data_IF_138379524396
#
_entry.id   IF_138379524396
#
_cell.length_a   1.000
_cell.length_b   1.000
_cell.length_c   1.000
_cell.angle_alpha   90.00
_cell.angle_beta   90.00
_cell.angle_gamma   90.00
#
_symmetry.space_group_name_H-M   'P 1'
#
loop_
_entity.id
_entity.type
_entity.pdbx_description
1 polymer ?
#
# COMPACT_ATOMS: atom_id res chain seq x y z
N UNK A 1 16.26 -8.32 1.56
CA UNK A 1 15.46 -8.04 0.67
C UNK A 1 13.95 -7.51 1.19
N UNK A 2 13.39 -6.25 0.53
CA UNK A 2 12.61 -5.93 1.28
C UNK A 2 11.04 -6.76 1.19
N UNK A 3 10.26 -6.77 1.77
CA UNK A 3 9.19 -7.39 2.25
C UNK A 3 7.83 -6.35 2.13
N UNK A 4 6.89 -6.73 0.83
CA UNK A 4 6.05 -5.69 1.15
C UNK A 4 4.20 -6.20 0.81
N UNK A 5 3.85 -5.33 1.61
CA UNK A 5 2.31 -5.74 1.73
C UNK A 5 1.21 -4.98 0.49
N UNK A 6 0.31 -5.39 -0.48
CA UNK A 6 -0.65 -4.51 -0.78
C UNK A 6 -2.11 -5.13 -0.30
N UNK A 7 -2.93 -3.81 -0.58
CA UNK A 7 -3.90 -4.36 -0.25
C UNK A 7 -4.79 -3.27 -1.02
N UNK A 8 -5.72 -4.14 -1.72
CA UNK A 8 -6.52 -3.98 -2.78
C UNK A 8 -7.69 -5.31 -2.86
N UNK A 9 -8.90 -4.52 -3.04
CA UNK A 9 -9.87 -5.79 -3.24
C UNK A 9 -10.13 -6.32 -4.57
N UNK A 10 -9.33 -6.03 -5.91
CA UNK A 10 -9.49 -6.50 -7.00
C UNK A 10 -7.86 -7.27 -7.01
N UNK A 11 -8.70 -8.59 -7.61
CA UNK A 11 -7.20 -9.82 -7.73
C UNK A 11 -6.91 -8.99 -8.76
N UNK A 12 -7.22 -8.45 -9.67
CA UNK A 12 -6.24 -8.28 -11.37
C UNK A 12 -5.19 -7.53 -10.67
N UNK A 13 -5.65 -6.29 -9.77
CA UNK A 13 -4.81 -5.46 -9.38
C UNK A 13 -3.76 -5.75 -8.99
N UNK A 14 -4.08 -7.24 -7.83
CA UNK A 14 -3.21 -7.48 -6.71
C UNK A 14 -1.93 -7.96 -7.48
N UNK A 15 -2.62 -9.21 -8.22
CA UNK A 15 -1.49 -9.87 -9.42
C UNK A 15 -0.80 -9.17 -9.94
N UNK A 16 -1.10 -7.88 -10.57
CA UNK A 16 -0.30 -7.36 -11.74
C UNK A 16 0.56 -6.42 -10.38
N UNK A 17 0.48 -5.76 -8.88
CA UNK A 17 1.53 -5.45 -8.65
C UNK A 17 2.38 -6.56 -7.88
N UNK A 18 2.03 -7.13 -7.68
CA UNK A 18 2.70 -8.63 -7.04
C UNK A 18 3.99 -8.74 -7.52
N UNK A 19 3.57 -9.39 -9.34
CA UNK A 19 4.11 -9.78 -10.60
C UNK A 19 5.07 -8.52 -10.61
N UNK A 20 4.90 -6.76 -10.86
CA UNK A 20 6.13 -6.02 -11.17
C UNK A 20 6.37 -5.82 -9.96
N UNK A 21 6.04 -5.59 -8.77
CA UNK A 21 7.49 -5.27 -7.52
C UNK A 21 8.11 -6.38 -7.21
N UNK A 22 7.88 -7.82 -7.73
CA UNK A 22 8.53 -9.41 -7.13
C UNK A 22 9.38 -9.15 -8.57
N UNK A 23 9.23 -8.77 -9.74
CA UNK A 23 9.71 -8.39 -10.86
C UNK A 23 11.66 -7.10 -10.24
N UNK A 24 11.24 -6.56 -9.81
CA UNK A 24 12.17 -5.41 -8.85
C UNK A 24 13.13 -5.79 -8.18
N UNK A 25 12.39 -7.06 -7.58
CA UNK A 25 13.24 -8.00 -6.42
C UNK A 25 12.88 -7.78 -5.11
N UNK A 26 11.59 -7.20 -4.68
CA UNK A 26 10.58 -7.65 -3.31
C UNK A 26 10.00 -8.71 -3.22
N UNK A 27 9.54 -9.05 -1.97
CA UNK A 27 9.35 -10.25 -1.82
C UNK A 27 7.45 -9.26 -1.45
N UNK A 28 6.61 -9.95 -1.95
CA UNK A 28 5.47 -9.73 -2.01
C UNK A 28 4.28 -10.23 -1.44
N UNK A 29 3.24 -10.06 -0.64
CA UNK A 29 2.15 -10.58 -0.09
C UNK A 29 0.64 -9.35 -0.44
N UNK A 30 -0.23 -10.28 -1.06
CA UNK A 30 -1.10 -9.43 -1.03
C UNK A 30 -2.90 -9.88 0.05
N UNK A 31 -3.69 -8.96 0.13
CA UNK A 31 -4.57 -9.07 0.68
C UNK A 31 -5.92 -8.72 0.11
N UNK A 32 -7.42 -9.10 0.26
CA UNK A 32 -8.18 -8.50 -0.73
C UNK A 32 -9.25 -7.91 0.52
N UNK A 33 -9.21 -7.99 1.75
CA UNK A 33 -9.86 -7.26 2.54
C UNK A 33 -8.88 -6.81 3.58
N UNK A 34 -9.78 -5.97 4.83
CA UNK A 34 -8.98 -5.30 5.78
C UNK A 34 -8.76 -6.54 7.18
N UNK A 35 -9.43 -7.65 6.89
CA UNK A 35 -9.49 -8.60 7.95
C UNK A 35 -8.27 -9.20 7.57
N UNK A 36 -7.73 -9.67 6.41
CA UNK A 36 -6.41 -9.85 5.79
C UNK A 36 -5.42 -9.32 6.16
N UNK A 37 -6.01 -8.13 5.74
CA UNK A 37 -4.14 -7.53 5.89
C UNK A 37 -4.22 -7.36 7.46
N UNK A 38 -5.29 -7.46 8.26
CA UNK A 38 -4.79 -7.06 9.62
C UNK A 38 -3.60 -8.19 10.62
N UNK A 39 -4.78 -9.42 9.50
CA UNK A 39 -4.07 -10.53 9.94
C UNK A 39 -2.48 -10.78 9.26
N UNK A 40 -2.04 -10.10 8.56
CA UNK A 40 -1.07 -10.29 8.37
C UNK A 40 -0.28 -9.46 8.56
N UNK A 41 -0.33 -7.97 9.49
CA UNK A 41 0.51 -7.43 9.72
C UNK A 41 0.80 -8.11 11.35
N UNK A 42 -0.24 -8.58 11.56
CA UNK A 42 0.25 -9.50 13.50
C UNK A 42 1.34 -10.30 13.25
N UNK A 43 0.74 -11.65 12.36
CA UNK A 43 1.90 -12.79 11.66
C UNK A 43 3.28 -12.38 11.38
N UNK A 44 3.57 -11.56 10.91
CA UNK A 44 4.82 -11.33 9.74
C UNK A 44 5.26 -9.59 9.65
N UNK A 45 6.30 -9.19 9.52
CA UNK A 45 6.59 -7.74 9.40
C UNK A 45 7.21 -7.36 7.73
N UNK A 46 6.35 -6.04 7.84
CA UNK A 46 6.77 -5.76 6.61
C UNK A 46 7.59 -4.18 6.71
N UNK A 47 7.92 -4.29 5.08
CA UNK A 47 8.80 -3.20 5.25
C UNK A 47 8.01 -1.87 4.48
N UNK A 48 6.97 -2.12 3.89
CA UNK A 48 6.22 -0.94 3.42
C UNK A 48 4.91 -1.79 2.89
N UNK A 49 3.66 -0.89 3.36
CA UNK A 49 2.17 -1.05 2.97
C UNK A 49 1.69 -0.18 1.53
N UNK A 50 1.28 -0.67 0.92
CA UNK A 50 0.60 -0.40 -0.28
C UNK A 50 -0.31 -0.82 -0.28
N UNK A 51 -1.96 0.18 -0.26
CA UNK A 51 -3.29 0.55 0.32
C UNK A 51 -3.93 1.05 -0.39
N UNK A 52 -4.78 0.44 -1.05
CA UNK A 52 -5.83 1.00 -2.06
C UNK A 52 -7.19 1.60 -1.09
N UNK A 53 -7.24 3.25 -1.20
CA UNK A 53 -8.33 3.83 -0.61
C UNK A 53 -9.30 3.51 -1.05
N UNK A 54 -9.45 2.97 -2.68
CA UNK A 54 -10.84 2.32 -2.64
C UNK A 54 -11.30 0.93 -2.01
N UNK A 55 -11.12 0.43 -1.53
CA UNK A 55 -11.06 -0.74 -1.02
C UNK A 55 -12.07 -0.20 0.07
N UNK A 56 -13.33 -1.08 -0.64
CA UNK A 56 -14.80 -0.40 0.42
C UNK A 56 -14.44 0.94 0.68
N UNK A 57 -15.62 1.74 0.60
CA UNK A 57 -15.76 3.09 0.27
C UNK A 57 -15.51 4.24 1.56
N UNK A 58 -15.98 3.88 2.67
CA UNK A 58 -15.41 4.36 3.64
C UNK A 58 -14.41 3.90 4.77
N UNK A 59 -14.13 2.97 4.37
CA UNK A 59 -13.02 1.71 5.10
C UNK A 59 -11.10 2.26 4.67
N UNK A 60 -11.28 3.19 3.98
CA UNK A 60 -9.81 3.26 3.20
C UNK A 60 -8.70 4.20 4.64
N UNK A 61 -9.75 5.50 4.82
CA UNK A 61 -9.09 6.48 5.69
C UNK A 61 -8.80 5.43 7.08
N UNK A 62 -10.08 4.63 7.56
CA UNK A 62 -10.40 3.93 8.65
C UNK A 62 -9.56 2.75 9.31
N UNK A 63 -8.96 1.76 7.27
CA UNK A 63 -8.16 1.06 7.33
C UNK A 63 -6.57 1.88 8.21
N UNK A 64 -6.53 2.89 7.00
CA UNK A 64 -5.08 3.38 7.37
C UNK A 64 -4.85 3.67 8.81
N UNK A 65 -5.67 4.40 9.51
CA UNK A 65 -5.60 4.37 10.87
C UNK A 65 -5.40 3.57 11.62
N UNK A 66 -6.08 2.27 11.80
CA UNK A 66 -6.09 0.79 12.02
C UNK A 66 -4.68 0.32 11.69
N UNK A 67 -4.34 0.63 10.73
CA UNK A 67 -2.92 -0.15 10.38
C UNK A 67 -1.81 0.78 11.06
N UNK A 68 -2.04 1.99 11.05
CA UNK A 68 -0.89 2.59 11.57
C UNK A 68 -0.66 2.53 13.50
N UNK A 69 -1.70 2.00 13.77
CA UNK A 69 -2.16 1.63 15.17
C UNK A 69 -1.50 0.06 15.85
N UNK A 70 -1.43 -0.51 14.67
CA UNK A 70 -0.79 -1.99 14.71
C UNK A 70 0.67 -1.52 14.37
N UNK A 71 1.35 -0.96 13.53
CA UNK A 71 2.32 -0.83 12.91
C UNK A 71 2.92 0.69 13.08
N UNK A 72 3.16 1.49 13.80
CA UNK A 72 3.60 2.64 13.64
C UNK A 72 4.70 3.22 12.41
N UNK A 73 5.52 2.25 12.74
CA UNK A 73 6.50 2.44 12.15
C UNK A 73 6.80 2.10 10.65
N UNK A 74 5.64 1.93 10.31
CA UNK A 74 5.75 1.29 8.89
C UNK A 74 5.01 2.02 7.85
N UNK A 75 6.22 2.39 6.76
CA UNK A 75 5.63 3.60 5.72
C UNK A 75 4.19 2.49 4.75
N UNK A 76 3.50 3.59 4.86
CA UNK A 76 2.13 3.55 3.58
C UNK A 76 2.37 4.02 2.64
N UNK A 77 1.95 3.44 1.30
CA UNK A 77 1.99 4.09 -0.04
C UNK A 77 0.06 4.29 -0.15
N UNK A 78 -0.16 5.12 -0.52
CA UNK A 78 -1.32 5.36 -0.49
C UNK A 78 -1.79 5.30 -2.46
N UNK A 79 -2.96 4.20 -2.89
CA UNK A 79 -2.94 4.25 -3.89
C UNK A 79 -4.67 4.61 -4.45
N UNK A 80 -4.57 5.18 -5.41
CA UNK A 80 -6.52 5.88 -5.86
C UNK A 80 -6.29 6.07 -7.41
N UNK A 81 -7.78 5.69 -8.22
CA UNK A 81 -7.95 6.15 -9.29
C UNK A 81 -8.00 7.70 -9.15
N UNK A 82 -8.14 8.11 -7.89
CA UNK A 82 -8.68 9.55 -8.37
C UNK A 82 -8.02 10.50 -7.68
N UNK A 83 -7.50 11.26 -8.29
CA UNK A 83 -6.33 12.49 -8.17
C UNK A 83 -6.96 13.10 -7.00
N UNK A 84 -8.67 13.83 -6.93
CA UNK A 84 -8.54 14.56 -5.88
C UNK A 84 -8.55 14.45 -4.72
N UNK A 85 -8.27 13.04 -4.02
CA UNK A 85 -7.80 12.77 -2.89
C UNK A 85 -6.50 12.83 -2.57
N UNK A 86 -5.59 13.11 -3.18
CA UNK A 86 -4.48 13.71 -2.83
C UNK A 86 -4.32 14.94 -1.90
N UNK A 87 -5.53 15.69 -1.72
CA UNK A 87 -5.24 16.73 -1.37
C UNK A 87 -5.78 16.23 0.55
N UNK A 88 -6.82 15.52 0.72
CA UNK A 88 -7.32 15.26 1.76
C UNK A 88 -7.16 14.20 2.54
N UNK A 89 -5.77 13.56 1.88
CA UNK A 89 -4.97 12.27 2.28
C UNK A 89 -4.01 12.61 2.85
N UNK A 90 -3.14 13.62 1.95
CA UNK A 90 -1.54 14.31 1.82
C UNK A 90 -1.00 14.22 3.52
N UNK A 91 -1.87 15.04 4.27
CA UNK A 91 -1.08 15.43 5.28
C UNK A 91 -1.76 14.24 6.40
N UNK A 92 -2.06 13.14 6.24
CA UNK A 92 -2.49 12.35 7.34
C UNK A 92 -1.34 11.10 7.33
N UNK A 93 -1.55 9.83 7.51
CA UNK A 93 -0.13 9.03 7.92
C UNK A 93 0.20 8.40 7.07
N UNK A 94 0.10 8.79 5.51
CA UNK A 94 0.53 8.15 4.18
C UNK A 94 1.81 8.64 4.14
N UNK A 95 2.90 8.11 3.53
CA UNK A 95 4.29 8.53 3.10
C UNK A 95 4.47 8.93 2.13
N UNK A 96 3.73 8.52 1.04
CA UNK A 96 3.38 8.72 -0.12
C UNK A 96 2.06 8.56 -0.74
N UNK A 97 1.46 8.88 -1.88
CA UNK A 97 0.39 9.25 -2.61
C UNK A 97 0.30 8.77 -3.94
N UNK A 98 -0.17 7.39 -4.74
CA UNK A 98 0.07 7.32 -5.80
C UNK A 98 -1.04 7.28 -6.69
N UNK A 99 -1.24 7.94 -7.58
CA UNK A 99 -2.74 8.13 -8.47
C UNK A 99 -2.42 6.23 -9.35
N UNK A 100 -3.51 5.30 -9.51
CA UNK A 100 -3.58 4.14 -10.41
C UNK A 100 -3.58 4.57 -11.93
N UNK A 101 -2.63 3.61 -12.51
CA UNK A 101 -2.24 4.09 -13.63
C UNK A 101 -2.14 2.74 -14.38
N UNK A 102 -2.46 2.49 -15.74
CA UNK A 102 -1.39 1.58 -16.12
C UNK A 102 0.12 1.21 -16.29
N UNK A 103 0.70 2.45 -15.84
CA UNK A 103 2.06 2.46 -15.88
C UNK A 103 2.67 2.78 -14.48
N UNK A 104 3.05 1.51 -14.04
CA UNK A 104 3.60 1.35 -12.75
C UNK A 104 5.24 2.06 -12.05
N UNK A 105 5.45 2.71 -13.25
CA UNK A 105 6.87 3.43 -12.71
C UNK A 105 6.60 4.30 -11.17
N UNK A 106 5.40 5.51 -11.43
CA UNK A 106 5.21 6.08 -10.14
C UNK A 106 5.24 5.15 -9.20
N UNK A 107 4.57 4.11 -8.86
CA UNK A 107 4.68 3.74 -7.63
C UNK A 107 5.88 2.98 -7.21
N UNK A 108 6.89 1.78 -8.44
CA UNK A 108 7.80 1.53 -7.98
C UNK A 108 9.20 2.68 -7.70
N UNK A 109 8.90 4.05 -8.08
CA UNK A 109 9.61 5.06 -7.53
C UNK A 109 9.96 5.41 -6.29
N UNK A 110 8.55 5.88 -5.97
CA UNK A 110 7.61 5.95 -4.29
C UNK A 110 8.87 4.85 -3.72
N UNK A 111 8.39 3.42 -4.00
CA UNK A 111 8.54 2.46 -3.62
C UNK A 111 9.90 2.25 -3.14
N UNK A 112 10.97 2.44 -4.34
CA UNK A 112 12.49 2.74 -4.41
C UNK A 112 12.92 3.89 -3.23
N UNK A 113 12.21 4.83 -2.97
CA UNK A 113 12.63 6.29 -2.33
C UNK A 113 11.97 5.72 -1.03
N UNK A 114 11.16 5.27 -0.52
CA UNK A 114 10.78 5.16 0.66
C UNK A 114 11.50 4.12 1.76
N UNK A 115 11.61 3.11 0.69
CA UNK A 115 12.64 1.75 1.00
C UNK A 115 14.27 2.52 1.75
N UNK A 116 14.46 3.43 0.95
CA UNK A 116 15.99 4.17 0.69
C UNK A 116 16.08 4.78 1.81
N UNK A 117 15.38 5.71 2.23
CA UNK A 117 14.78 6.48 3.39
C UNK A 117 14.92 6.01 4.66
N UNK A 118 14.44 4.29 4.84
CA UNK A 118 14.61 3.44 5.89
C UNK A 118 15.52 2.78 6.83
#
# INVERSE_FOLDING_TARGET
MAHLLVIDDESDIRHLYAAELEDEGYTVVTCGNRHEAIEQLRCQRFDLIILDIQLDQESGLEMLQQIARERENIPVILCTAYSCYKDDFSSWLADAYVVKSSNLDELKNEVRRILALS
#
